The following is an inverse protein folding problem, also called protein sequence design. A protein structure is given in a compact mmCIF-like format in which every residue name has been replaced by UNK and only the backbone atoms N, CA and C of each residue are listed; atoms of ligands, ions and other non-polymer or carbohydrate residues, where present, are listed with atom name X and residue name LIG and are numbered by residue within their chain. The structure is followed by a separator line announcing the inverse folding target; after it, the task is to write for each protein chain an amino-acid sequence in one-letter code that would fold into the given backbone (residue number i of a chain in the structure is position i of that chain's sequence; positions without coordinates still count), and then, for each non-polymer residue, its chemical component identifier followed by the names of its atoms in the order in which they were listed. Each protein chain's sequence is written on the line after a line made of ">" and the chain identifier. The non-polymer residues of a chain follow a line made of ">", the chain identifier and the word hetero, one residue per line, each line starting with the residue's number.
data_IF_420545564042
#
_entry.id   IF_420545564042
#
_cell.length_a   1.000
_cell.length_b   1.000
_cell.length_c   1.000
_cell.angle_alpha   90.00
_cell.angle_beta   90.00
_cell.angle_gamma   90.00
#
_symmetry.space_group_name_H-M   'P 1'
#
loop_
_entity.id
_entity.type
_entity.pdbx_description
1 polymer ?
#
# COMPACT_ATOMS: atom_id res chain seq x y z
N UNK A 1 -21.13 -17.67 -17.74
CA UNK A 1 -20.79 -17.95 -16.34
C UNK A 1 -19.78 -16.87 -15.79
N UNK A 2 -19.42 -15.94 -15.38
CA UNK A 2 -18.18 -15.41 -15.08
C UNK A 2 -17.56 -16.03 -13.48
N UNK A 3 -16.71 -16.31 -13.08
CA UNK A 3 -16.05 -16.75 -12.33
C UNK A 3 -14.70 -17.58 -12.40
N UNK A 4 -13.53 -17.02 -12.71
CA UNK A 4 -12.35 -17.22 -13.43
C UNK A 4 -11.81 -17.51 -11.78
N UNK A 5 -11.99 -19.15 -11.15
CA UNK A 5 -10.73 -19.69 -10.39
C UNK A 5 -9.96 -18.56 -9.42
N UNK A 6 -10.41 -19.32 -8.31
CA UNK A 6 -9.64 -19.04 -7.22
C UNK A 6 -8.49 -20.16 -6.82
N UNK A 7 -7.64 -19.57 -7.78
CA UNK A 7 -6.23 -20.60 -7.90
C UNK A 7 -5.24 -20.07 -7.30
N UNK A 8 -4.56 -18.96 -6.45
CA UNK A 8 -3.24 -18.70 -5.85
C UNK A 8 -3.46 -19.30 -4.53
N UNK A 9 -3.02 -20.71 -4.32
CA UNK A 9 -3.04 -21.20 -3.22
C UNK A 9 -1.95 -21.75 -3.07
N UNK A 10 -0.29 -21.04 -3.61
CA UNK A 10 0.34 -21.90 -3.37
C UNK A 10 1.27 -20.77 -2.56
N UNK A 11 1.69 -21.68 -1.81
CA UNK A 11 2.87 -20.37 -0.64
C UNK A 11 4.25 -20.99 -1.37
N UNK A 12 4.41 -20.48 -2.31
CA UNK A 12 5.91 -20.13 -2.30
C UNK A 12 5.78 -18.51 -2.65
N UNK A 13 6.59 -17.31 -2.37
CA UNK A 13 7.12 -16.27 -2.71
C UNK A 13 7.99 -16.07 -3.78
N UNK A 14 6.68 -16.31 -4.78
CA UNK A 14 6.97 -16.03 -6.02
C UNK A 14 6.20 -14.40 -6.71
N UNK A 15 5.59 -13.96 -5.25
CA UNK A 15 4.95 -12.60 -5.47
C UNK A 15 5.98 -11.56 -3.94
N UNK A 16 5.83 -10.05 -4.26
CA UNK A 16 6.18 -9.50 -3.30
C UNK A 16 4.77 -9.40 -2.18
N UNK A 17 4.62 -8.36 -1.01
CA UNK A 17 3.94 -8.34 -0.22
C UNK A 17 2.78 -7.79 -0.85
N UNK A 18 1.47 -8.47 -0.78
CA UNK A 18 -0.07 -8.58 -1.39
C UNK A 18 -0.95 -7.34 -0.09
N UNK A 19 -1.16 -6.24 -0.79
CA UNK A 19 -2.11 -5.73 0.05
C UNK A 19 -3.34 -6.38 0.73
N UNK A 20 -3.85 -6.78 1.85
CA UNK A 20 -4.93 -7.19 2.35
C UNK A 20 -6.38 -6.54 2.67
N UNK A 21 -5.86 -5.39 3.62
CA UNK A 21 -6.66 -4.81 4.38
C UNK A 21 -6.09 -3.80 4.67
N UNK A 22 -6.93 -2.45 5.62
CA UNK A 22 -6.33 -0.94 5.50
C UNK A 22 -7.15 -0.80 6.99
N UNK A 23 -6.12 -0.49 8.38
CA UNK A 23 -7.40 0.09 9.60
C UNK A 23 -7.27 1.57 9.45
N UNK A 24 -8.03 2.29 9.91
CA UNK A 24 -7.76 3.47 9.97
C UNK A 24 -7.93 4.44 11.68
N UNK A 25 -7.00 4.84 12.03
CA UNK A 25 -6.60 4.71 13.56
C UNK A 25 -6.01 6.06 13.69
N UNK A 26 -7.01 7.61 13.96
CA UNK A 26 -6.83 8.57 13.81
C UNK A 26 -6.43 9.03 12.56
N UNK A 27 -5.06 9.81 12.92
CA UNK A 27 -4.40 10.68 11.38
C UNK A 27 -3.57 9.43 11.37
N UNK A 28 -3.63 7.89 11.54
CA UNK A 28 -2.15 7.22 11.13
C UNK A 28 -3.82 6.09 9.84
N UNK A 29 -3.00 5.37 9.41
CA UNK A 29 -3.83 3.93 8.54
C UNK A 29 -2.62 3.09 8.25
N UNK A 30 -3.28 2.12 9.21
CA UNK A 30 -2.42 0.58 9.19
C UNK A 30 -2.55 -0.50 7.91
N UNK A 31 -1.87 -0.47 7.00
CA UNK A 31 -2.05 -1.69 6.27
C UNK A 31 -1.50 -2.69 6.82
N UNK A 32 -2.05 -4.06 6.23
CA UNK A 32 -1.80 -5.31 6.68
C UNK A 32 -1.56 -5.66 5.42
N UNK A 33 -0.81 -6.41 5.14
CA UNK A 33 -0.15 -7.20 3.98
C UNK A 33 -0.08 -8.69 4.01
N UNK A 34 -0.29 -9.60 2.76
CA UNK A 34 -0.29 -10.93 2.90
C UNK A 34 1.12 -11.21 1.89
N UNK A 35 1.94 -12.36 2.20
CA UNK A 35 3.22 -12.83 1.44
C UNK A 35 4.40 -11.84 1.65
N UNK A 36 4.31 -11.29 2.85
CA UNK A 36 5.57 -11.14 3.74
C UNK A 36 6.75 -11.66 3.77
N UNK A 37 7.05 -12.94 3.48
CA UNK A 37 7.74 -14.12 3.41
C UNK A 37 8.77 -14.09 4.77
N UNK A 38 8.20 -13.98 5.72
CA UNK A 38 8.93 -13.90 7.50
C UNK A 38 9.11 -11.88 7.39
N UNK A 39 8.61 -11.22 7.66
CA UNK A 39 8.58 -9.68 7.52
C UNK A 39 8.18 -8.64 6.50
N UNK A 40 8.14 -7.56 6.31
CA UNK A 40 8.10 -6.26 5.16
C UNK A 40 9.59 -5.68 5.90
N UNK A 41 10.24 -5.56 4.69
CA UNK A 41 11.53 -4.53 5.20
C UNK A 41 11.48 -3.30 4.09
N UNK A 42 12.32 -2.19 4.35
CA UNK A 42 12.57 -1.05 3.16
C UNK A 42 13.72 -1.39 2.53
N UNK A 43 13.96 -1.56 1.69
CA UNK A 43 15.25 -1.98 0.53
C UNK A 43 16.49 -0.70 1.02
N UNK A 44 16.51 -0.02 1.71
CA UNK A 44 17.32 0.87 2.13
C UNK A 44 17.65 0.63 3.49
N UNK A 45 16.88 0.24 3.99
CA UNK A 45 16.90 0.62 5.59
C UNK A 45 16.09 1.56 6.25
N UNK A 46 15.67 2.40 5.82
CA UNK A 46 15.21 3.78 5.94
C UNK A 46 13.65 3.67 5.90
N UNK A 47 12.70 4.87 6.38
CA UNK A 47 11.38 5.28 6.11
C UNK A 47 10.93 4.77 4.68
N UNK A 48 9.79 4.01 4.58
CA UNK A 48 9.03 3.78 3.45
C UNK A 48 8.22 5.31 2.71
N UNK A 49 8.92 4.94 1.01
CA UNK A 49 8.75 5.69 0.38
C UNK A 49 7.94 5.53 -0.71
N UNK A 50 6.68 6.02 -1.66
CA UNK A 50 5.59 5.84 -2.22
C UNK A 50 4.44 5.70 -1.66
N UNK A 51 4.40 6.05 -0.54
CA UNK A 51 2.48 5.69 -0.19
C UNK A 51 2.19 7.44 -0.41
N UNK A 52 0.94 7.50 -0.67
CA UNK A 52 0.27 8.98 -0.98
C UNK A 52 -1.33 8.24 0.19
N UNK A 53 -1.37 9.20 0.71
CA UNK A 53 -2.69 9.29 1.45
C UNK A 53 -3.50 10.47 0.78
N UNK A 54 -4.80 10.09 1.17
CA UNK A 54 -6.05 11.32 0.69
C UNK A 54 -6.85 11.10 2.23
N UNK A 55 -7.38 12.60 2.12
CA UNK A 55 -8.11 12.70 2.93
C UNK A 55 -9.32 12.78 1.70
N UNK A 56 -10.84 13.27 3.10
CA UNK A 56 -11.91 14.16 2.60
C UNK A 56 -12.10 14.33 1.39
N UNK A 57 -11.17 15.37 0.67
CA UNK A 57 -11.27 16.36 -0.31
C UNK A 57 -10.75 15.61 -1.20
N UNK A 58 -10.37 14.37 -1.45
CA UNK A 58 -9.57 13.35 -2.61
C UNK A 58 -8.65 13.76 -2.94
N UNK A 59 -7.84 14.81 -2.50
CA UNK A 59 -6.11 15.32 -2.75
C UNK A 59 -5.26 13.75 -1.71
N UNK A 60 -4.50 13.84 -2.57
CA UNK A 60 -3.52 13.05 -2.34
C UNK A 60 -2.29 13.27 -1.73
N UNK A 61 -1.60 13.88 -0.95
CA UNK A 61 -0.67 14.10 -0.45
C UNK A 61 0.54 13.12 -0.25
N UNK A 62 1.52 13.01 -0.44
CA UNK A 62 2.82 12.14 0.28
C UNK A 62 3.09 11.92 1.65
N UNK A 63 2.84 10.75 2.04
CA UNK A 63 2.66 10.47 3.49
C UNK A 63 3.89 9.32 3.75
N UNK A 64 4.48 9.32 5.04
CA UNK A 64 5.52 8.42 5.79
C UNK A 64 4.73 7.36 5.93
N UNK A 65 5.52 6.48 5.86
CA UNK A 65 4.80 5.24 6.37
C UNK A 65 6.59 4.66 6.98
N UNK A 66 5.59 3.55 7.77
CA UNK A 66 6.70 2.81 8.49
C UNK A 66 6.22 1.40 8.65
N UNK A 67 7.43 0.52 8.68
CA UNK A 67 7.13 -0.94 9.30
C UNK A 67 7.37 -1.13 10.67
N UNK A 68 5.70 -1.96 10.94
CA UNK A 68 5.97 -2.37 12.37
C UNK A 68 5.59 -3.74 12.44
N UNK A 69 6.55 -4.67 12.39
CA UNK A 69 6.49 -5.78 11.89
C UNK A 69 5.98 -6.72 10.70
N UNK A 70 4.82 -7.13 10.53
CA UNK A 70 4.23 -7.58 9.31
C UNK A 70 3.20 -6.55 8.99
N UNK A 71 2.53 -4.80 9.43
CA UNK A 71 2.44 -3.92 9.02
C UNK A 71 2.87 -2.87 8.62
N UNK A 72 2.19 -2.31 7.59
CA UNK A 72 2.61 -0.69 7.52
C UNK A 72 1.87 0.23 8.05
N UNK A 73 2.42 1.34 8.84
CA UNK A 73 1.83 2.06 9.45
C UNK A 73 1.70 3.38 8.72
N UNK A 74 1.34 3.79 8.07
CA UNK A 74 1.22 5.31 6.94
C UNK A 74 0.31 6.42 7.82
N UNK A 75 1.51 7.45 7.77
CA UNK A 75 1.35 8.65 9.00
C UNK A 75 0.30 9.54 8.27
N UNK A 76 -0.55 10.37 7.80
CA UNK A 76 -1.08 11.60 7.31
C UNK A 76 -0.18 12.41 8.18
N UNK A 77 0.09 13.51 6.90
CA UNK A 77 0.44 14.82 7.04
C UNK A 77 -0.72 15.77 7.66
N UNK A 78 0.21 16.47 8.20
CA UNK A 78 -0.90 17.32 9.05
C UNK A 78 -1.80 18.32 7.88
N UNK A 79 -1.61 17.99 6.56
CA UNK A 79 -2.64 18.67 4.86
C UNK A 79 -3.71 17.81 5.04
N UNK A 80 -3.71 16.47 5.68
CA UNK A 80 -4.68 15.42 5.47
C UNK A 80 -4.94 15.07 7.20
N UNK A 81 -6.20 15.83 7.61
CA UNK A 81 -6.09 15.37 8.81
C UNK A 81 -7.36 14.76 9.61
N UNK A 82 -7.49 14.31 7.97
CA UNK A 82 -9.09 12.88 8.28
C UNK A 82 -8.73 12.10 6.82
N UNK A 83 -7.95 10.92 7.05
CA UNK A 83 -7.37 10.00 6.20
C UNK A 83 -8.51 9.47 5.81
N UNK A 84 -8.74 8.81 4.73
CA UNK A 84 -9.99 8.29 3.89
C UNK A 84 -9.24 6.83 2.81
N UNK A 85 -8.12 7.36 2.83
CA UNK A 85 -7.81 6.65 1.31
C UNK A 85 -5.97 6.61 1.55
N UNK A 86 -5.59 5.30 1.09
CA UNK A 86 -3.96 4.93 0.89
C UNK A 86 -3.83 4.40 -0.59
N UNK A 87 -2.66 5.26 -1.39
CA UNK A 87 -2.17 4.79 -3.04
C UNK A 87 -0.62 4.22 -2.09
N UNK A 88 -0.35 3.11 -2.97
CA UNK A 88 1.26 3.09 -3.05
C UNK A 88 1.88 2.96 -4.80
N UNK A 89 2.70 3.52 -4.81
CA UNK A 89 3.32 3.27 -5.94
C UNK A 89 2.65 4.11 -6.84
N UNK A 90 1.50 4.93 -6.77
CA UNK A 90 1.54 5.85 -7.38
C UNK A 90 1.99 7.31 -8.13
N UNK A 91 2.69 7.05 -8.56
CA UNK A 91 3.98 7.95 -9.09
C UNK A 91 4.29 7.96 -10.80
N UNK A 92 4.76 9.25 -11.42
CA UNK A 92 5.11 8.84 -12.82
C UNK A 92 6.83 7.98 -12.50
N UNK A 93 7.95 8.20 -11.33
CA UNK A 93 8.71 7.65 -11.49
C UNK A 93 8.66 7.41 -9.71
N UNK A 94 7.95 6.68 -8.74
CA UNK A 94 7.85 6.67 -7.35
C UNK A 94 8.70 5.97 -7.14
N UNK A 95 9.72 6.53 -6.14
CA UNK A 95 10.93 5.78 -5.24
C UNK A 95 9.93 4.89 -4.60
N UNK A 96 10.03 3.63 -4.64
CA UNK A 96 9.28 2.34 -3.86
C UNK A 96 10.16 1.76 -3.54
N UNK A 97 10.32 1.59 -1.85
CA UNK A 97 11.53 0.83 -1.16
C UNK A 97 10.75 -0.40 -0.32
N UNK A 98 9.09 -0.59 -0.38
CA UNK A 98 8.73 -1.33 0.43
C UNK A 98 8.86 -3.47 -0.55
N UNK A 99 9.92 -3.99 0.48
CA UNK A 99 10.19 -5.56 0.40
C UNK A 99 9.56 -6.39 1.07
N UNK A 100 9.33 -7.53 0.85
CA UNK A 100 9.03 -8.85 1.59
C UNK A 100 10.74 -8.83 1.83
N UNK A 101 10.48 -10.36 2.91
CA UNK A 101 11.48 -10.94 3.43
C UNK A 101 12.76 -11.73 2.09
N UNK A 102 11.92 -12.46 1.43
CA UNK A 102 12.16 -12.77 0.11
C UNK A 102 13.39 -12.03 -0.72
N UNK A 103 13.20 -10.42 -0.28
CA UNK A 103 13.63 -9.16 -1.20
C UNK A 103 12.88 -8.66 -2.85
N UNK A 104 11.53 -9.31 -2.73
CA UNK A 104 10.89 -9.11 -3.57
C UNK A 104 10.35 -7.75 -3.78
N UNK A 105 9.77 -6.93 -4.65
CA UNK A 105 9.22 -5.56 -4.72
C UNK A 105 7.14 -5.42 -4.22
N UNK A 106 7.18 -4.69 -3.15
CA UNK A 106 5.63 -4.43 -3.20
C UNK A 106 4.70 -4.23 -4.84
N UNK A 107 3.66 -4.84 -4.90
CA UNK A 107 3.29 -4.15 -5.56
C UNK A 107 2.13 -3.07 -5.70
N UNK A 108 1.90 -2.16 -6.76
CA UNK A 108 0.83 -0.68 -6.67
C UNK A 108 -0.13 -1.15 -5.92
N UNK A 109 -0.60 -1.04 -4.88
CA UNK A 109 -2.26 -0.87 -4.69
C UNK A 109 -2.73 0.22 -3.90
N UNK A 110 -4.54 0.47 -4.43
CA UNK A 110 -4.84 1.38 -3.73
C UNK A 110 -6.24 1.25 -2.79
N UNK A 111 -6.27 1.80 -1.74
CA UNK A 111 -7.39 1.30 -1.02
C UNK A 111 -8.70 2.16 -1.75
N UNK A 112 -8.99 3.20 -2.37
CA UNK A 112 -9.85 4.23 -2.91
C UNK A 112 -10.76 3.37 -3.68
N UNK A 113 -11.96 3.39 -3.59
CA UNK A 113 -13.11 2.71 -5.20
C UNK A 113 -12.91 3.99 -5.95
N UNK A 114 -12.29 4.89 -5.67
CA UNK A 114 -12.96 6.66 -6.44
C UNK A 114 -12.71 5.69 -8.33
N UNK A 115 -13.69 6.30 -8.78
CA UNK A 115 -13.19 6.06 -10.34
C UNK A 115 -12.56 6.93 -10.82
N UNK A 116 -11.21 6.31 -11.04
CA UNK A 116 -10.20 6.71 -12.36
C UNK A 116 -10.62 7.28 -13.12
N UNK A 117 -10.35 8.71 -13.45
CA UNK A 117 -11.28 9.45 -14.64
C UNK A 117 -10.51 9.26 -15.66
N UNK A 118 -9.98 7.46 -16.03
CA UNK A 118 -9.60 7.64 -17.35
C UNK A 118 -10.79 5.99 -18.11
N UNK A 119 -12.07 6.62 -18.17
CA UNK A 119 -12.66 5.95 -18.47
C UNK A 119 -13.13 6.70 -19.87
N UNK A 120 -12.34 6.79 -20.95
CA UNK A 120 -13.16 7.35 -22.59
C UNK A 120 -14.33 6.51 -22.64
N UNK A 121 -15.34 7.34 -22.72
CA UNK A 121 -17.16 6.89 -23.40
C UNK A 121 -16.44 6.34 -24.63
#
# INVERSE_FOLDING_TARGET
>A
MIARAKTYGEKLPYSGPIYRSHQIVGNKIILSFDHTDGGLKSSDGKELKGFAIAGRNHEFHWAKAEIDGDKIIVSAPEAVPYPVAVRYAWANNPVCNLYNGAGLPASPFRTDDWRGITQKD
#
